data_IF_307754407201
#
_entry.id   IF_307754407201
#
_cell.length_a   1.000
_cell.length_b   1.000
_cell.length_c   1.000
_cell.angle_alpha   90.00
_cell.angle_beta   90.00
_cell.angle_gamma   90.00
#
_symmetry.space_group_name_H-M   'P 1'
#
loop_
_entity.id
_entity.type
_entity.pdbx_description
1 polymer ?
#
# COMPACT_ATOMS: atom_id res chain seq x y z
N UNK A 1 -12.18 10.88 5.28
CA UNK A 1 -11.16 9.56 5.15
C UNK A 1 -11.89 8.47 5.19
N UNK A 2 -12.18 7.81 3.99
CA UNK A 2 -12.87 6.42 4.42
C UNK A 2 -12.52 5.15 5.36
N UNK A 3 -11.06 4.33 5.20
CA UNK A 3 -10.58 3.80 5.80
C UNK A 3 -9.36 4.25 6.32
N UNK A 4 -9.11 3.62 7.52
CA UNK A 4 -7.66 3.52 8.42
C UNK A 4 -7.19 2.24 8.70
N UNK A 5 -6.23 1.78 8.38
CA UNK A 5 -5.90 0.62 9.39
C UNK A 5 -4.58 0.49 9.25
N UNK A 6 -3.95 -0.11 10.38
CA UNK A 6 -2.54 -0.46 11.23
C UNK A 6 -2.39 -1.66 10.16
N UNK A 7 -1.34 -1.22 9.77
CA UNK A 7 -0.25 -2.50 8.51
C UNK A 7 1.10 -2.07 8.60
N UNK A 8 1.52 -3.44 8.00
CA UNK A 8 3.40 -3.10 7.47
C UNK A 8 3.17 -3.46 6.26
N UNK A 9 3.74 -2.39 5.57
CA UNK A 9 3.87 -2.24 3.97
C UNK A 9 5.15 -2.74 3.86
N UNK A 10 5.47 -3.92 2.15
CA UNK A 10 6.21 -4.32 1.73
C UNK A 10 6.68 -3.82 0.08
N UNK A 11 8.05 -3.43 -0.48
CA UNK A 11 7.93 -3.09 -1.68
C UNK A 11 8.84 -4.43 -2.17
N UNK A 12 8.48 -4.94 -3.57
CA UNK A 12 9.34 -6.12 -4.27
C UNK A 12 10.17 -4.93 -4.71
N UNK A 13 11.67 -5.75 -4.66
CA UNK A 13 12.87 -5.35 -5.31
C UNK A 13 12.53 -5.57 -6.79
N UNK A 14 12.94 -4.89 -7.88
CA UNK A 14 13.12 -5.01 -9.20
C UNK A 14 14.06 -5.54 -9.99
N UNK A 15 15.20 -6.16 -9.31
CA UNK A 15 15.79 -7.04 -9.93
C UNK A 15 16.19 -8.22 -9.16
N UNK A 16 15.96 -8.72 -7.88
CA UNK A 16 15.62 -10.21 -7.30
C UNK A 16 14.20 -10.38 -7.14
N UNK A 17 13.60 -9.52 -7.18
CA UNK A 17 11.75 -9.87 -6.70
C UNK A 17 11.50 -10.40 -5.14
N UNK A 18 12.36 -10.18 -4.52
CA UNK A 18 12.26 -9.89 -2.69
C UNK A 18 11.78 -9.14 -2.00
N UNK A 19 10.74 -9.43 -1.35
CA UNK A 19 10.01 -8.16 -1.04
C UNK A 19 11.24 -7.85 0.39
N UNK A 20 10.90 -6.98 0.24
CA UNK A 20 11.78 -5.87 1.69
C UNK A 20 10.72 -4.95 2.40
N UNK A 21 11.05 -4.96 3.43
CA UNK A 21 9.96 -4.11 4.45
C UNK A 21 10.46 -2.50 4.34
N UNK A 22 9.38 -1.67 4.21
CA UNK A 22 9.54 -0.68 3.54
C UNK A 22 8.68 0.56 4.95
N UNK A 23 8.08 0.08 5.59
CA UNK A 23 6.75 0.78 6.25
C UNK A 23 6.02 -0.31 7.59
N UNK A 24 5.80 0.90 8.41
CA UNK A 24 4.64 0.10 9.58
C UNK A 24 4.40 1.63 10.10
N UNK A 25 2.86 1.45 9.63
CA UNK A 25 2.30 2.55 9.73
C UNK A 25 0.55 2.66 9.64
N UNK A 26 -0.37 3.61 9.88
CA UNK A 26 -1.91 3.35 9.13
C UNK A 26 -2.02 4.20 7.77
N UNK A 27 -2.25 2.83 6.85
CA UNK A 27 -2.87 3.02 5.56
C UNK A 27 -3.89 3.36 5.62
N UNK A 28 -4.33 4.12 4.47
CA UNK A 28 -5.70 5.10 4.41
C UNK A 28 -5.86 5.16 2.84
N UNK A 29 -7.35 4.96 2.67
CA UNK A 29 -8.03 5.16 1.78
C UNK A 29 -8.61 6.47 1.73
N UNK A 30 -8.55 7.46 1.02
CA UNK A 30 -8.96 9.15 0.88
C UNK A 30 -9.47 9.06 -0.26
N UNK A 31 -10.50 10.23 -0.75
CA UNK A 31 -11.50 10.75 -1.88
C UNK A 31 -10.64 12.16 -1.76
N UNK A 32 -9.85 12.05 -3.28
CA UNK A 32 -9.10 12.92 -3.25
C UNK A 32 -10.26 13.76 -4.13
N UNK A 33 -10.65 15.11 -3.51
CA UNK A 33 -11.39 16.22 -4.37
C UNK A 33 -11.31 16.42 -5.73
N UNK A 34 -9.78 17.31 -5.46
CA UNK A 34 -9.57 17.70 -7.19
C UNK A 34 -10.16 16.60 -8.30
N UNK A 35 -8.99 15.57 -7.90
CA UNK A 35 -8.80 14.67 -9.24
C UNK A 35 -10.20 13.82 -9.22
N UNK A 36 -11.01 13.94 -8.51
CA UNK A 36 -12.24 12.89 -8.23
C UNK A 36 -11.54 11.53 -8.08
N UNK A 37 -10.87 11.22 -7.36
CA UNK A 37 -10.29 9.76 -7.35
C UNK A 37 -10.00 9.31 -5.67
N UNK A 38 -10.09 8.16 -5.87
CA UNK A 38 -9.37 7.75 -4.41
C UNK A 38 -8.21 7.23 -4.36
N UNK A 39 -7.25 7.13 -3.71
CA UNK A 39 -6.07 7.40 -3.07
C UNK A 39 -5.95 6.45 -2.17
N UNK A 40 -4.93 5.56 -2.27
CA UNK A 40 -3.75 5.01 -0.85
C UNK A 40 -3.32 5.78 -0.26
N UNK A 41 -2.68 6.04 0.86
CA UNK A 41 -1.86 6.96 1.36
C UNK A 41 -1.22 6.04 2.33
N UNK A 42 -0.08 6.00 3.22
CA UNK A 42 0.29 5.85 4.67
C UNK A 42 1.21 6.26 5.22
N UNK A 43 1.31 6.72 6.43
CA UNK A 43 2.44 7.50 6.72
C UNK A 43 3.17 6.21 7.79
N UNK A 44 4.53 6.69 7.74
CA UNK A 44 5.37 5.57 8.14
C UNK A 44 5.53 6.12 10.04
N UNK A 45 4.79 5.20 10.88
CA UNK A 45 4.79 5.75 12.18
C UNK A 45 6.62 6.15 13.10
N UNK A 46 7.62 5.54 12.02
CA UNK A 46 9.01 6.10 12.93
C UNK A 46 9.69 7.05 12.29
N UNK A 47 8.85 7.74 11.35
CA UNK A 47 9.68 8.72 10.65
C UNK A 47 8.38 9.85 10.17
N UNK A 48 7.20 9.25 10.84
CA UNK A 48 6.52 10.26 10.86
C UNK A 48 5.91 11.32 9.13
N UNK A 49 6.57 10.53 8.50
CA UNK A 49 6.31 10.87 6.77
C UNK A 49 5.74 10.00 5.51
N UNK A 50 5.13 10.64 4.58
CA UNK A 50 4.34 9.68 3.64
C UNK A 50 5.54 8.87 3.29
N UNK A 51 5.44 7.36 2.86
CA UNK A 51 6.03 6.53 2.50
C UNK A 51 5.40 6.07 1.39
N UNK A 52 3.92 6.00 1.33
CA UNK A 52 3.17 5.36 0.37
C UNK A 52 2.14 6.20 -0.33
N UNK A 53 1.94 6.46 -1.76
CA UNK A 53 1.06 7.44 -2.26
C UNK A 53 0.74 6.87 -3.52
N UNK A 54 -0.69 6.83 -3.96
CA UNK A 54 -1.08 6.35 -5.35
C UNK A 54 -2.64 5.91 -5.47
N UNK A 55 -3.29 6.31 -6.55
CA UNK A 55 -4.31 6.52 -6.69
C UNK A 55 -4.82 4.72 -6.93
N UNK A 56 -6.21 4.48 -6.49
CA UNK A 56 -6.87 3.15 -7.05
C UNK A 56 -7.46 3.34 -8.54
N UNK A 57 -6.62 2.21 -9.48
CA UNK A 57 -7.49 2.41 -10.42
C UNK A 57 -8.70 1.26 -10.69
N UNK A 58 -9.61 1.49 -11.75
CA UNK A 58 -10.42 0.25 -11.76
C UNK A 58 -9.73 -1.22 -12.28
N UNK A 59 -8.50 -1.59 -12.51
CA UNK A 59 -7.97 -2.63 -12.46
C UNK A 59 -6.88 -3.09 -11.67
N UNK A 60 -6.73 -2.25 -10.68
CA UNK A 60 -6.15 -2.79 -9.41
C UNK A 60 -6.69 -4.32 -8.92
N UNK A 61 -5.84 -4.86 -8.59
CA UNK A 61 -5.71 -6.29 -8.57
C UNK A 61 -5.47 -6.57 -6.94
N UNK A 62 -6.03 -6.79 -5.92
CA UNK A 62 -5.68 -7.54 -4.54
C UNK A 62 -5.54 -8.73 -4.43
N UNK A 63 -4.47 -8.95 -4.66
CA UNK A 63 -4.05 -10.92 -4.68
C UNK A 63 -4.17 -10.85 -3.22
N UNK A 64 -4.56 -12.21 -2.47
CA UNK A 64 -4.08 -12.77 -1.24
C UNK A 64 -2.28 -13.53 -1.60
N UNK A 65 -1.80 -13.53 -0.55
CA UNK A 65 -0.80 -14.04 -0.82
C UNK A 65 -1.17 -15.69 -0.08
N UNK A 66 -0.49 -16.89 -0.73
CA UNK A 66 -0.62 -18.26 -0.15
C UNK A 66 -0.47 -18.67 0.63
N UNK A 67 0.26 -17.78 1.45
CA UNK A 67 0.60 -18.73 2.84
C UNK A 67 -0.28 -17.40 3.97
N UNK A 68 -0.71 -16.62 3.89
CA UNK A 68 -1.33 -15.59 4.30
C UNK A 68 -2.84 -15.20 4.14
N UNK A 69 -3.91 -15.23 5.16
CA UNK A 69 -5.07 -14.82 5.03
C UNK A 69 -5.20 -13.35 5.15
N UNK A 70 -4.29 -13.05 5.68
CA UNK A 70 -3.71 -11.06 6.41
C UNK A 70 -2.80 -10.04 5.46
N UNK A 71 -2.26 -10.98 4.39
CA UNK A 71 -1.60 -10.41 3.54
C UNK A 71 -1.99 -10.48 2.13
N UNK A 72 -1.76 -9.09 1.49
CA UNK A 72 -2.43 -9.37 0.06
C UNK A 72 -1.19 -8.22 -0.98
N UNK A 73 -0.66 -8.68 -1.91
CA UNK A 73 -0.20 -8.05 -2.63
C UNK A 73 -0.98 -7.55 -4.01
N UNK A 74 -0.61 -5.89 -4.43
CA UNK A 74 -1.01 -5.46 -5.90
C UNK A 74 0.31 -4.02 -6.24
N UNK A 75 -0.21 -3.77 -7.53
CA UNK A 75 0.71 -3.06 -8.40
C UNK A 75 0.17 -1.76 -8.44
N UNK A 76 0.97 -0.89 -8.52
CA UNK A 76 0.27 0.33 -8.08
C UNK A 76 1.29 1.39 -8.59
N UNK A 77 1.01 2.07 -9.67
CA UNK A 77 1.85 3.57 -9.85
C UNK A 77 2.13 4.35 -8.52
N UNK A 78 3.25 3.86 -8.39
CA UNK A 78 3.64 5.03 -6.46
C UNK A 78 4.33 6.03 -7.12
N UNK A 79 3.61 7.49 -6.60
CA UNK A 79 3.31 8.76 -6.46
C UNK A 79 4.52 9.09 -6.00
N UNK A 80 4.81 8.65 -4.72
CA UNK A 80 5.77 9.00 -3.45
C UNK A 80 7.08 8.96 -4.58
N UNK A 81 7.45 10.59 -4.11
CA UNK A 81 9.30 10.54 -4.43
C UNK A 81 9.64 11.43 -5.72
N UNK A 82 10.52 11.25 -6.38
CA UNK A 82 10.68 12.04 -7.50
C UNK A 82 10.00 11.97 -8.92
N UNK A 83 9.72 10.41 -8.99
CA UNK A 83 9.37 9.64 -10.46
C UNK A 83 8.27 8.74 -9.95
N UNK A 84 7.70 9.01 -10.75
CA UNK A 84 6.42 7.67 -10.81
C UNK A 84 6.49 6.76 -11.22
N UNK A 85 6.81 5.21 -10.66
CA UNK A 85 7.26 4.10 -11.16
C UNK A 85 5.96 3.28 -10.68
N UNK A 86 5.92 2.22 -11.75
CA UNK A 86 4.83 1.02 -11.37
C UNK A 86 5.91 0.26 -10.65
N UNK A 87 5.36 -0.07 -9.26
CA UNK A 87 5.83 -0.56 -8.08
C UNK A 87 5.12 -2.46 -7.43
N UNK A 88 5.76 -3.13 -6.99
CA UNK A 88 4.73 -4.14 -5.99
C UNK A 88 4.27 -4.03 -4.66
N UNK A 89 3.54 -4.03 -4.28
CA UNK A 89 3.52 -3.52 -3.16
C UNK A 89 2.81 -4.93 -2.30
N UNK A 90 3.30 -5.13 -1.20
CA UNK A 90 2.39 -5.80 0.04
C UNK A 90 2.25 -5.53 1.05
N UNK A 91 0.82 -5.46 1.78
CA UNK A 91 0.56 -4.87 2.73
C UNK A 91 0.11 -6.51 3.85
N UNK A 92 0.85 -5.99 5.04
CA UNK A 92 0.23 -7.49 5.95
C UNK A 92 -0.41 -6.64 6.84
N UNK A 93 -1.67 -7.09 7.66
CA UNK A 93 -2.38 -6.64 8.40
C UNK A 93 -2.24 -7.62 10.07
N UNK A 94 -2.70 -7.10 10.77
CA UNK A 94 -2.21 -7.74 12.40
C UNK A 94 -3.00 -9.26 12.44
N UNK A 95 -4.25 -9.32 11.60
CA UNK A 95 -4.82 -10.85 11.43
C UNK A 95 -5.98 -10.30 10.52
N UNK A 96 -6.36 -11.43 10.41
CA UNK A 96 -7.72 -11.32 9.27
C UNK A 96 -8.88 -10.63 9.36
N UNK A 97 -9.29 -10.57 10.87
CA UNK A 97 -9.95 -9.36 10.76
C UNK A 97 -10.01 -7.66 10.63
N UNK A 98 -8.28 -7.18 10.70
CA UNK A 98 -8.20 -5.98 10.43
C UNK A 98 -8.10 -5.62 9.01
N UNK A 99 -7.84 -7.10 8.27
CA UNK A 99 -7.50 -6.88 6.54
C UNK A 99 -8.99 -7.37 5.93
N UNK A 100 -10.09 -8.03 6.32
CA UNK A 100 -11.42 -7.45 5.83
C UNK A 100 -11.97 -6.92 6.28
#
# INVERSE_FOLDING_TARGET
QLISSKCLLFKSDKETGKWQRKACGNLKIIWNLPEKQFKIIMIDDQIHTLCASHIIRPGLRLLAMSHSDHMFCYEALDEFGEKKNVEQFAIKFKNKKKAE
#
